data_IF_069593824587
#
_entry.id   IF_069593824587
#
_cell.length_a   1.000
_cell.length_b   1.000
_cell.length_c   1.000
_cell.angle_alpha   90.00
_cell.angle_beta   90.00
_cell.angle_gamma   90.00
#
_symmetry.space_group_name_H-M   'P 1'
#
loop_
_entity.id
_entity.type
_entity.pdbx_description
1 polymer ?
#
# COMPACT_ATOMS: atom_id res chain seq x y z
N UNK A 1 -3.63 23.52 5.72
CA UNK A 1 -4.87 23.31 6.25
C UNK A 1 -5.02 22.50 7.52
N UNK A 2 -5.56 22.44 8.64
CA UNK A 2 -5.51 21.29 9.84
C UNK A 2 -6.66 20.29 9.39
N UNK A 3 -5.82 19.08 9.57
CA UNK A 3 -5.97 17.40 9.18
C UNK A 3 -6.57 17.00 10.31
N UNK A 4 -6.07 17.47 11.45
CA UNK A 4 -6.37 17.16 13.02
C UNK A 4 -5.86 15.84 13.37
N UNK A 5 -4.61 15.35 12.46
CA UNK A 5 -4.33 14.07 12.90
C UNK A 5 -2.30 14.28 13.41
N UNK A 6 -2.09 15.42 13.69
CA UNK A 6 -0.92 15.71 14.21
C UNK A 6 -0.78 14.60 15.97
N UNK A 7 0.26 14.37 15.56
CA UNK A 7 0.55 12.94 16.96
C UNK A 7 0.18 11.47 16.85
N UNK A 8 -0.68 11.68 15.86
CA UNK A 8 -1.31 9.69 15.18
C UNK A 8 -0.11 9.25 14.70
N UNK A 9 -0.14 7.91 15.32
CA UNK A 9 0.70 7.15 14.14
C UNK A 9 0.09 6.25 13.16
N UNK A 10 1.22 5.90 11.82
CA UNK A 10 0.86 5.52 10.80
C UNK A 10 1.64 4.24 11.03
N UNK A 11 1.03 3.02 10.06
CA UNK A 11 1.81 2.09 9.20
C UNK A 11 1.50 2.31 7.69
N UNK A 12 3.08 2.35 7.45
CA UNK A 12 2.54 2.47 5.54
C UNK A 12 3.62 1.42 5.16
N UNK A 13 3.10 0.70 4.41
CA UNK A 13 3.42 -0.45 3.45
C UNK A 13 4.21 0.12 2.07
N UNK A 14 5.66 -0.82 1.76
CA UNK A 14 6.18 -0.80 0.71
C UNK A 14 6.14 0.59 0.49
N UNK A 15 7.27 1.45 1.39
CA UNK A 15 7.74 2.95 1.64
C UNK A 15 8.86 3.83 1.29
N UNK A 16 9.56 2.28 1.29
CA UNK A 16 11.01 2.64 0.38
C UNK A 16 10.99 3.37 -0.85
N UNK A 17 10.04 3.48 -1.27
CA UNK A 17 10.27 4.18 -2.65
C UNK A 17 8.50 4.69 -3.50
N UNK A 18 8.83 5.24 -4.19
CA UNK A 18 7.38 5.91 -4.98
C UNK A 18 6.06 6.15 -4.31
N UNK A 19 4.90 5.44 -4.08
CA UNK A 19 3.50 6.21 -3.95
C UNK A 19 3.65 5.91 -2.66
N UNK A 20 4.22 4.27 -1.62
CA UNK A 20 4.28 4.52 -0.46
C UNK A 20 5.71 5.70 0.59
N UNK A 21 6.44 6.02 -0.33
CA UNK A 21 6.99 7.18 0.41
C UNK A 21 6.74 8.01 -0.01
N UNK A 22 5.67 8.69 -0.25
CA UNK A 22 4.80 10.08 -1.12
C UNK A 22 3.97 10.23 -0.20
N UNK A 23 3.35 8.73 0.62
CA UNK A 23 2.69 8.99 1.28
C UNK A 23 3.23 9.38 2.79
N UNK A 24 4.05 8.42 2.74
CA UNK A 24 4.87 8.94 4.53
C UNK A 24 5.32 10.24 4.44
N UNK A 25 5.76 10.88 3.24
CA UNK A 25 5.92 12.01 3.50
C UNK A 25 5.01 13.15 3.51
N UNK A 26 3.66 13.24 3.15
CA UNK A 26 3.03 13.69 3.36
C UNK A 26 2.16 13.46 4.50
N UNK A 27 2.05 12.65 5.39
CA UNK A 27 1.59 12.39 6.71
C UNK A 27 2.99 12.52 7.46
N UNK A 28 4.12 12.56 7.45
CA UNK A 28 5.09 13.39 8.13
C UNK A 28 5.25 14.68 8.43
N UNK A 29 4.58 15.30 7.42
CA UNK A 29 4.19 16.97 7.09
C UNK A 29 3.34 17.19 7.67
N UNK A 30 2.25 16.61 8.08
CA UNK A 30 1.35 16.76 8.89
C UNK A 30 1.53 16.79 10.25
N UNK A 31 3.20 16.16 11.02
CA UNK A 31 3.28 15.92 12.21
C UNK A 31 2.76 14.42 12.78
N UNK A 32 2.72 13.16 11.71
CA UNK A 32 2.27 11.87 12.02
C UNK A 32 3.72 11.32 12.70
N UNK A 33 3.69 10.41 13.32
CA UNK A 33 4.67 9.53 13.21
C UNK A 33 4.49 8.31 12.94
N UNK A 34 5.60 7.67 12.34
CA UNK A 34 5.73 6.90 10.87
C UNK A 34 6.17 5.51 11.69
N UNK A 35 5.68 4.26 11.17
CA UNK A 35 6.19 2.56 10.84
C UNK A 35 6.54 2.58 9.60
N UNK A 36 7.46 2.41 8.91
CA UNK A 36 7.72 2.27 7.34
C UNK A 36 7.71 1.17 7.67
N UNK A 37 7.22 0.49 6.37
CA UNK A 37 8.23 -1.35 6.28
C UNK A 37 8.12 -1.25 3.96
N UNK A 38 9.27 -1.89 4.09
CA UNK A 38 9.96 -1.98 2.84
C UNK A 38 10.76 -3.76 3.23
N UNK A 39 10.90 -4.52 1.68
CA UNK A 39 11.96 -5.72 1.60
C UNK A 39 13.21 -5.13 2.03
N UNK A 40 13.72 -4.15 1.54
CA UNK A 40 15.03 -3.43 0.93
C UNK A 40 15.42 -2.81 2.27
N UNK A 41 16.38 -3.13 3.39
CA UNK A 41 16.52 -2.11 4.44
C UNK A 41 17.25 -1.46 4.57
N UNK A 42 18.07 -1.44 3.09
CA UNK A 42 19.17 -0.19 3.60
C UNK A 42 18.23 1.05 2.70
N UNK A 43 17.15 0.66 1.13
CA UNK A 43 16.17 2.08 0.76
C UNK A 43 15.47 2.53 2.25
N UNK A 44 14.73 1.28 2.75
CA UNK A 44 14.05 2.01 3.42
C UNK A 44 14.55 2.67 4.85
N UNK A 45 15.97 2.46 5.37
CA UNK A 45 16.17 3.23 6.17
C UNK A 45 16.74 4.95 5.73
N UNK A 46 17.06 4.92 4.67
CA UNK A 46 17.73 6.03 4.20
C UNK A 46 16.66 7.16 4.21
N UNK A 47 14.96 6.38 3.48
CA UNK A 47 13.79 6.76 3.55
C UNK A 47 13.49 7.53 4.62
N UNK A 48 13.67 6.26 5.69
CA UNK A 48 13.35 6.80 7.27
C UNK A 48 14.10 7.90 8.07
N UNK A 49 15.47 8.25 7.12
CA UNK A 49 16.70 9.20 7.85
C UNK A 49 16.40 10.64 7.36
N UNK A 50 15.83 10.53 6.22
CA UNK A 50 15.22 11.47 5.64
C UNK A 50 14.06 12.18 5.42
N UNK A 51 13.06 11.58 6.57
CA UNK A 51 12.08 12.03 6.78
C UNK A 51 11.93 12.48 8.33
N UNK A 52 13.17 12.20 9.28
CA UNK A 52 13.19 12.04 10.70
C UNK A 52 13.64 13.24 10.62
N UNK A 53 14.76 13.98 9.47
CA UNK A 53 15.70 14.70 9.14
C UNK A 53 14.80 15.49 8.45
N UNK A 54 13.86 16.24 8.10
CA UNK A 54 13.09 16.60 7.18
C UNK A 54 11.44 17.22 7.95
N UNK A 55 10.84 16.51 8.87
CA UNK A 55 9.85 16.99 9.08
C UNK A 55 9.72 16.51 10.98
N UNK A 56 10.71 15.90 11.45
CA UNK A 56 10.96 15.80 13.13
C UNK A 56 9.93 15.12 13.76
N UNK A 57 9.41 14.17 13.28
CA UNK A 57 8.50 13.01 13.77
C UNK A 57 9.40 11.74 14.02
N UNK A 58 8.96 10.91 14.66
CA UNK A 58 9.05 10.17 15.08
C UNK A 58 8.88 8.84 13.87
N UNK A 59 9.81 7.75 13.19
CA UNK A 59 10.05 7.15 12.34
C UNK A 59 10.61 5.98 12.66
N UNK A 60 10.17 4.73 12.87
CA UNK A 60 10.55 3.27 12.46
C UNK A 60 10.83 2.65 11.71
N UNK A 61 11.32 2.10 10.91
CA UNK A 61 11.69 0.94 9.68
C UNK A 61 12.16 -0.41 10.33
N UNK A 62 10.92 -1.50 9.32
CA UNK A 62 10.83 -2.41 9.22
C UNK A 62 11.08 -3.26 8.35
N UNK A 63 12.41 -3.62 7.94
CA UNK A 63 12.73 -4.33 6.70
C UNK A 63 12.04 -5.97 7.18
N UNK A 64 11.14 -6.09 6.11
CA UNK A 64 10.37 -7.47 5.98
C UNK A 64 9.33 -7.57 5.04
N UNK A 65 9.49 -8.57 4.68
CA UNK A 65 8.36 -9.10 3.52
C UNK A 65 6.91 -8.95 4.21
N UNK A 66 6.12 -8.25 4.05
CA UNK A 66 4.59 -8.18 4.60
C UNK A 66 3.76 -9.60 3.50
N UNK A 67 3.94 -9.66 2.78
CA UNK A 67 2.89 -11.07 2.73
C UNK A 67 3.47 -11.97 2.85
N UNK A 68 4.58 -12.38 3.56
CA UNK A 68 4.38 -13.24 4.62
C UNK A 68 4.40 -13.56 6.18
N UNK A 69 3.70 -14.33 6.77
CA UNK A 69 3.21 -14.10 8.40
C UNK A 69 3.83 -13.73 9.33
N UNK A 70 5.17 -14.12 9.33
CA UNK A 70 6.38 -13.49 9.66
C UNK A 70 6.87 -12.18 9.68
N UNK A 71 6.25 -11.38 8.64
CA UNK A 71 7.09 -10.35 8.15
C UNK A 71 5.56 -9.37 8.62
N UNK A 72 4.37 -9.91 8.40
CA UNK A 72 3.32 -9.35 8.92
C UNK A 72 3.01 -9.32 10.42
N UNK A 73 3.48 -10.15 11.44
CA UNK A 73 3.92 -10.45 12.66
C UNK A 73 5.12 -9.07 13.37
N UNK A 74 5.66 -9.20 12.83
CA UNK A 74 7.21 -8.50 12.55
C UNK A 74 6.98 -6.83 12.61
N UNK A 75 6.13 -6.25 11.64
CA UNK A 75 5.75 -5.23 11.56
C UNK A 75 4.39 -4.80 12.33
N UNK A 76 3.71 -5.23 12.36
CA UNK A 76 2.65 -4.98 13.57
C UNK A 76 3.01 -5.25 14.82
N UNK A 77 4.13 -6.16 15.12
CA UNK A 77 4.38 -5.60 16.73
C UNK A 77 5.26 -4.69 17.04
N UNK A 78 6.11 -4.12 15.59
CA UNK A 78 6.49 -2.63 15.93
C UNK A 78 5.47 -1.80 15.57
N UNK A 79 5.10 -1.68 15.00
CA UNK A 79 3.64 -0.58 14.77
C UNK A 79 2.72 -0.34 16.10
N UNK A 80 2.26 -1.52 16.52
CA UNK A 80 1.68 -1.28 17.64
C UNK A 80 0.13 -1.00 17.28
N UNK A 81 -0.51 0.19 18.47
CA UNK A 81 -1.45 0.68 17.94
C UNK A 81 -1.26 1.38 17.21
N UNK A 82 -1.86 1.99 15.99
CA UNK A 82 -1.58 2.58 14.87
C UNK A 82 -3.28 3.24 14.88
N UNK A 83 -3.76 4.31 14.37
CA UNK A 83 -3.81 5.29 14.09
C UNK A 83 -4.97 5.60 12.29
N UNK A 84 -3.79 5.23 11.63
CA UNK A 84 -3.39 5.51 10.22
C UNK A 84 -2.94 4.12 9.53
N UNK A 85 -3.61 3.41 8.34
CA UNK A 85 -2.93 2.14 8.15
C UNK A 85 -2.86 2.90 6.57
N UNK A 86 -1.21 2.74 5.81
CA UNK A 86 -1.73 2.57 4.08
C UNK A 86 -1.13 1.23 3.72
N UNK A 87 -2.14 0.48 2.90
CA UNK A 87 -1.70 -0.93 2.76
C UNK A 87 -1.15 -0.69 1.07
N UNK A 88 0.30 -0.92 0.67
CA UNK A 88 0.58 -0.88 -0.83
C UNK A 88 1.64 -2.31 -0.79
N UNK A 89 1.53 -2.48 -2.47
CA UNK A 89 2.75 -3.23 -2.41
C UNK A 89 3.25 -2.93 -3.68
N UNK A 90 4.02 -3.87 -3.90
CA UNK A 90 4.62 -4.43 -5.73
C UNK A 90 3.63 -4.35 -6.39
N UNK A 91 3.26 -4.12 -7.50
CA UNK A 91 1.98 -4.34 -8.24
C UNK A 91 2.69 -6.21 -9.57
N UNK A 92 2.25 -7.03 -9.36
CA UNK A 92 2.45 -8.29 -10.41
C UNK A 92 2.67 -7.55 -11.90
N UNK A 93 3.50 -8.99 -12.40
CA UNK A 93 3.97 -8.83 -13.51
C UNK A 93 3.42 -8.41 -14.60
N UNK A 94 3.29 -7.54 -15.32
CA UNK A 94 2.31 -7.27 -16.63
C UNK A 94 2.49 -8.49 -17.77
N UNK A 95 1.41 -8.70 -18.55
CA UNK A 95 1.83 -10.02 -19.37
C UNK A 95 0.41 -10.33 -19.87
N UNK A 96 0.42 -10.86 -20.92
CA UNK A 96 -0.74 -11.18 -22.13
C UNK A 96 -1.79 -12.48 -21.07
N UNK A 97 -3.36 -12.26 -21.30
CA UNK A 97 -4.04 -13.74 -20.68
C UNK A 97 -3.62 -14.87 -20.72
N UNK A 98 -2.53 -15.27 -21.68
CA UNK A 98 -2.02 -16.59 -21.92
C UNK A 98 -0.91 -17.25 -21.09
N UNK A 99 -0.06 -15.60 -20.36
CA UNK A 99 0.87 -16.13 -19.51
C UNK A 99 0.84 -16.47 -18.49
N UNK A 100 -0.16 -16.26 -17.70
CA UNK A 100 -0.30 -16.36 -16.65
C UNK A 100 -0.69 -17.78 -16.29
N UNK A 101 -0.81 -18.46 -15.11
CA UNK A 101 -1.25 -19.72 -14.75
C UNK A 101 -1.78 -19.45 -13.22
N UNK A 102 -2.30 -20.71 -12.40
CA UNK A 102 -2.81 -20.32 -11.15
C UNK A 102 -1.89 -19.73 -10.64
N UNK A 103 -0.43 -20.42 -10.08
CA UNK A 103 0.42 -19.94 -9.00
C UNK A 103 0.71 -18.07 -9.30
N UNK A 104 0.66 -17.36 -10.46
CA UNK A 104 0.84 -15.70 -10.69
C UNK A 104 -0.07 -15.83 -10.12
N UNK A 105 -2.09 -16.03 -10.45
CA UNK A 105 -2.93 -15.10 -9.83
C UNK A 105 -2.55 -15.53 -8.18
N UNK A 106 -2.21 -16.60 -7.49
CA UNK A 106 -1.67 -16.85 -5.94
C UNK A 106 -0.98 -15.59 -5.46
N UNK A 107 -0.10 -15.73 -5.99
CA UNK A 107 1.35 -14.89 -6.08
C UNK A 107 0.19 -13.18 -5.69
N UNK A 108 -0.37 -13.18 -6.91
CA UNK A 108 -0.99 -11.84 -7.32
C UNK A 108 -2.02 -11.51 -6.06
N UNK A 109 -3.02 -12.39 -5.71
CA UNK A 109 -4.06 -12.27 -4.53
C UNK A 109 -3.44 -12.31 -2.81
N UNK A 110 -1.93 -13.17 -2.92
CA UNK A 110 -1.31 -12.42 -1.73
C UNK A 110 -0.61 -11.43 -1.41
N UNK A 111 0.08 -11.05 -2.61
CA UNK A 111 0.30 -9.84 -2.14
C UNK A 111 -0.98 -8.57 -2.30
N UNK A 112 -1.68 -8.35 -3.00
CA UNK A 112 -2.71 -7.41 -3.04
C UNK A 112 -3.99 -7.22 -2.85
N UNK A 113 -4.16 -8.32 -2.90
CA UNK A 113 -5.36 -9.04 -1.67
C UNK A 113 -5.85 -9.12 -0.43
N UNK A 114 -4.77 -10.58 -0.09
CA UNK A 114 -5.25 -11.12 0.82
C UNK A 114 -4.07 -10.45 2.28
N UNK A 115 -2.81 -9.74 1.99
CA UNK A 115 -2.10 -9.32 2.70
C UNK A 115 -2.99 -7.70 3.13
N UNK A 116 -3.42 -7.22 2.21
CA UNK A 116 -4.09 -5.86 2.52
C UNK A 116 -5.35 -6.44 3.54
N UNK A 117 -6.11 -7.30 3.45
CA UNK A 117 -6.94 -7.93 3.89
C UNK A 117 -7.10 -8.35 6.27
N UNK A 118 -5.43 -8.82 5.52
CA UNK A 118 -5.01 -9.69 7.05
C UNK A 118 -4.45 -7.91 7.77
N UNK A 119 -3.79 -7.29 6.95
CA UNK A 119 -3.73 -6.18 8.06
C UNK A 119 -5.06 -4.99 8.63
N UNK A 120 -5.52 -5.14 7.43
CA UNK A 120 -7.04 -4.40 7.31
C UNK A 120 -7.54 -5.05 8.94
N UNK A 121 -7.79 -6.51 9.00
CA UNK A 121 -8.35 -7.04 10.33
C UNK A 121 -7.37 -6.94 11.27
N UNK A 122 -6.37 -6.88 11.51
CA UNK A 122 -5.18 -6.84 12.53
C UNK A 122 -5.51 -5.52 13.26
N UNK A 123 -5.92 -4.52 12.58
CA UNK A 123 -5.69 -2.71 12.99
C UNK A 123 -7.30 -2.51 13.50
N UNK A 124 -8.21 -2.89 12.71
CA UNK A 124 -9.70 -2.81 13.00
C UNK A 124 -10.05 -2.77 14.25
N UNK A 125 -9.60 -3.57 15.34
CA UNK A 125 -10.27 -4.04 16.39
C UNK A 125 -9.87 -2.48 17.49
N UNK A 126 -8.71 -2.44 17.21
CA UNK A 126 -7.67 -1.28 17.83
C UNK A 126 -8.09 0.18 17.61
N UNK A 127 -8.39 0.23 16.47
CA UNK A 127 -9.05 1.59 15.96
C UNK A 127 -10.48 1.68 15.94
N UNK A 128 -11.50 0.62 16.32
CA UNK A 128 -12.67 0.76 16.74
C UNK A 128 -13.14 1.14 18.17
N UNK A 129 -11.99 0.39 19.17
CA UNK A 129 -12.03 0.38 20.77
C UNK A 129 -11.64 1.78 21.11
N UNK A 130 -10.98 2.83 20.11
CA UNK A 130 -10.72 3.95 20.22
C UNK A 130 -11.36 5.13 19.66
N UNK A 131 -12.56 4.56 18.64
CA UNK A 131 -13.68 5.40 18.35
C UNK A 131 -13.06 6.24 17.11
N UNK A 132 -11.69 5.74 16.40
CA UNK A 132 -11.11 6.63 15.16
C UNK A 132 -10.40 5.37 14.55
N UNK A 133 -10.17 5.68 13.33
CA UNK A 133 -8.93 5.25 12.40
C UNK A 133 -9.73 5.31 11.41
N UNK A 134 -8.12 5.64 10.29
CA UNK A 134 -8.67 5.76 8.68
C UNK A 134 -7.28 4.73 7.70
N UNK A 135 -7.92 3.90 7.44
CA UNK A 135 -7.65 3.20 6.21
C UNK A 135 -7.20 3.30 4.81
N UNK A 136 -6.24 3.19 4.40
CA UNK A 136 -5.62 3.79 2.64
C UNK A 136 -5.24 2.30 2.39
N UNK A 137 -6.23 2.08 1.18
CA UNK A 137 -5.47 0.82 0.54
C UNK A 137 -5.32 1.58 -1.29
N UNK A 138 -3.91 1.39 -1.32
CA UNK A 138 -3.37 1.65 -2.61
C UNK A 138 -3.50 1.07 -3.99
N UNK A 139 -4.65 1.25 -4.42
CA UNK A 139 -5.00 -0.06 -5.45
C UNK A 139 -4.52 0.80 -6.52
N UNK A 140 -5.24 0.77 -7.99
CA UNK A 140 -5.29 1.12 -9.26
C UNK A 140 -6.30 1.96 -10.06
N UNK A 141 -6.28 2.63 -10.72
CA UNK A 141 -7.44 3.37 -11.58
C UNK A 141 -8.11 2.13 -12.39
N UNK A 142 -7.21 0.95 -12.37
CA UNK A 142 -7.46 -0.14 -13.09
C UNK A 142 -8.95 -1.17 -13.04
N UNK A 143 -8.72 -0.54 -11.48
CA UNK A 143 -10.01 -1.39 -10.97
C UNK A 143 -11.52 -0.24 -11.69
N UNK A 144 -11.42 0.27 -12.03
CA UNK A 144 -12.46 1.29 -12.83
C UNK A 144 -12.29 1.20 -14.13
N UNK A 145 -11.27 1.03 -14.98
CA UNK A 145 -10.95 1.18 -16.26
C UNK A 145 -9.76 -0.25 -16.67
N UNK A 146 -10.05 -1.32 -16.39
CA UNK A 146 -9.12 -2.38 -17.21
C UNK A 146 -8.18 -2.12 -17.81
N UNK A 147 -6.62 -2.66 -17.38
CA UNK A 147 -5.83 -2.04 -18.27
C UNK A 147 -5.14 -3.64 -18.81
N UNK A 148 -5.37 -4.05 -20.45
CA UNK A 148 -5.36 -5.28 -20.84
C UNK A 148 -4.20 -5.92 -20.57
N UNK A 149 -3.12 -5.71 -20.12
CA UNK A 149 -1.59 -5.74 -20.00
C UNK A 149 -1.80 -6.06 -18.22
N UNK A 150 -2.32 -6.11 -17.55
CA UNK A 150 -2.44 -5.82 -15.78
C UNK A 150 -3.28 -7.11 -15.41
N UNK A 151 -3.45 -8.03 -15.90
CA UNK A 151 -4.97 -8.86 -15.95
C UNK A 151 -4.83 -9.51 -13.84
N UNK A 152 -3.63 -9.78 -13.97
CA UNK A 152 -3.80 -10.05 -12.51
C UNK A 152 -3.45 -9.12 -11.71
N UNK A 153 -3.29 -7.82 -11.51
CA UNK A 153 -3.56 -6.33 -10.69
C UNK A 153 -5.21 -5.78 -10.88
N UNK A 154 -5.39 -6.18 -11.95
CA UNK A 154 -7.12 -6.11 -12.17
C UNK A 154 -7.93 -6.73 -11.57
N UNK A 155 -7.65 -7.92 -11.16
CA UNK A 155 -8.36 -9.11 -10.46
C UNK A 155 -8.47 -8.86 -8.81
N UNK A 156 -6.99 -8.82 -8.65
CA UNK A 156 -6.42 -8.81 -7.26
C UNK A 156 -7.51 -7.76 -6.82
N UNK A 157 -6.72 -6.64 -7.50
CA UNK A 157 -7.40 -5.30 -6.52
C UNK A 157 -8.77 -4.67 -6.87
N UNK A 158 -9.48 -5.52 -7.80
CA UNK A 158 -10.88 -5.50 -8.03
C UNK A 158 -11.62 -6.46 -6.56
N UNK A 159 -10.65 -6.94 -6.63
CA UNK A 159 -11.54 -8.16 -4.97
C UNK A 159 -11.17 -7.37 -3.88
N UNK A 160 -9.73 -6.79 -3.47
CA UNK A 160 -9.75 -5.91 -2.46
C UNK A 160 -10.73 -4.70 -2.64
N UNK A 161 -11.46 -4.18 -3.49
CA UNK A 161 -12.38 -3.03 -3.52
C UNK A 161 -13.99 -3.17 -3.30
N UNK A 162 -13.94 -4.91 -3.40
CA UNK A 162 -15.36 -5.18 -3.20
C UNK A 162 -15.13 -5.52 -1.64
N UNK A 163 -13.99 -6.21 -0.71
CA UNK A 163 -13.86 -6.30 0.41
C UNK A 163 -13.88 -5.17 1.30
N UNK A 164 -13.52 -3.75 0.76
CA UNK A 164 -13.35 -2.84 1.13
C UNK A 164 -15.13 -1.84 1.31
N UNK A 165 -15.04 -1.85 0.05
CA UNK A 165 -16.92 -2.12 0.25
C UNK A 165 -17.75 -2.15 1.10
N UNK A 166 -17.69 -4.15 1.83
CA UNK A 166 -18.49 -4.25 2.52
C UNK A 166 -18.46 -3.78 3.79
N UNK A 167 -16.19 -3.98 4.22
CA UNK A 167 -16.29 -3.54 5.27
C UNK A 167 -16.23 -2.19 5.89
N UNK A 168 -16.54 -1.04 5.10
CA UNK A 168 -16.01 -0.10 5.40
C UNK A 168 -17.70 0.52 5.81
N UNK A 169 -18.59 0.27 5.45
CA UNK A 169 -19.79 0.32 6.13
C UNK A 169 -20.55 -0.48 7.43
N UNK A 170 -19.76 -1.96 7.51
CA UNK A 170 -20.01 -2.37 9.06
C UNK A 170 -18.98 -1.53 10.12
N UNK A 171 -17.86 -0.55 10.27
CA UNK A 171 -16.81 -0.45 11.14
C UNK A 171 -17.30 1.80 10.93
N UNK A 172 -18.25 1.85 9.82
CA UNK A 172 -18.15 3.45 9.87
C UNK A 172 -18.39 4.28 11.13
N UNK A 173 -19.60 3.32 11.95
CA UNK A 173 -20.39 3.68 13.08
C UNK A 173 -19.34 3.56 14.40
N UNK A 174 -18.06 2.64 14.15
CA UNK A 174 -17.50 3.18 15.20
C UNK A 174 -16.27 4.13 14.85
N UNK A 175 -16.35 5.04 14.20
CA UNK A 175 -15.57 5.96 13.69
C UNK A 175 -14.06 6.08 12.85
N UNK A 176 -14.24 4.64 12.23
CA UNK A 176 -13.29 4.40 11.22
C UNK A 176 -13.94 3.99 9.54
N UNK A 177 -12.85 5.33 9.05
CA UNK A 177 -13.00 4.99 7.71
C UNK A 177 -11.93 4.29 6.86
N UNK A 178 -12.65 3.58 5.68
CA UNK A 178 -11.66 2.34 4.96
C UNK A 178 -11.88 3.31 3.37
N UNK A 179 -10.64 3.56 2.42
CA UNK A 179 -10.99 4.11 1.50
C UNK A 179 -10.01 3.29 0.65
N UNK A 180 -10.13 3.36 -0.58
CA UNK A 180 -9.15 3.06 -1.86
C UNK A 180 -9.07 4.01 -2.75
N UNK A 181 -7.29 5.01 -2.96
CA UNK A 181 -7.12 5.19 -3.69
C UNK A 181 -6.69 4.73 -5.04
N UNK A 182 -7.26 5.66 -6.15
CA UNK A 182 -7.28 4.35 -7.68
C UNK A 182 -6.10 4.97 -8.21
N UNK A 183 -4.76 5.09 -7.79
CA UNK A 183 -3.60 6.22 -8.42
C UNK A 183 -3.77 5.89 -10.37
N UNK A 184 -3.75 6.54 -10.91
CA UNK A 184 -3.50 6.71 -12.72
C UNK A 184 -1.90 6.27 -13.19
N UNK A 185 -1.60 7.52 -13.68
CA UNK A 185 0.19 7.07 -14.07
C UNK A 185 0.97 7.79 -13.65
N UNK A 186 2.11 7.38 -12.66
CA UNK A 186 2.65 8.10 -11.91
C UNK A 186 4.34 7.89 -11.81
N UNK A 187 4.99 9.41 -12.09
CA UNK A 187 6.43 8.81 -12.43
C UNK A 187 7.00 8.16 -11.40
N UNK A 188 7.52 6.77 -11.52
CA UNK A 188 8.28 5.98 -10.56
C UNK A 188 8.55 4.96 -11.60
N UNK A 189 9.60 4.10 -10.99
CA UNK A 189 10.43 3.14 -11.52
C UNK A 189 9.34 2.04 -12.07
N UNK A 190 7.90 2.10 -11.21
CA UNK A 190 7.15 0.99 -11.88
C UNK A 190 6.50 1.77 -13.74
N UNK A 191 6.22 3.35 -13.85
CA UNK A 191 5.90 3.56 -14.85
C UNK A 191 7.39 3.17 -15.88
N UNK A 192 8.13 3.21 -15.56
CA UNK A 192 9.26 2.95 -16.48
C UNK A 192 9.26 1.23 -16.88
N UNK A 193 9.02 0.73 -16.26
CA UNK A 193 8.99 -0.86 -16.37
C UNK A 193 8.15 -1.09 -17.41
N UNK A 194 6.61 -0.71 -17.25
CA UNK A 194 5.33 -0.64 -17.77
C UNK A 194 5.56 -0.11 -19.14
N UNK A 195 6.01 1.47 -19.45
CA UNK A 195 6.56 1.12 -21.01
C UNK A 195 7.50 0.87 -21.98
N UNK A 196 8.28 -0.11 -21.52
CA UNK A 196 8.97 -0.97 -22.33
C UNK A 196 8.20 -2.01 -22.37
N UNK A 197 7.71 -2.40 -21.35
CA UNK A 197 7.22 -3.54 -21.73
C UNK A 197 5.27 -2.94 -23.12
N UNK A 198 4.85 -2.18 -22.60
CA UNK A 198 3.94 -1.85 -23.59
C UNK A 198 4.43 -1.32 -25.24
N UNK A 199 5.50 -0.53 -24.89
CA UNK A 199 6.61 0.02 -26.30
C UNK A 199 7.29 -1.38 -26.90
N UNK A 200 7.80 -2.41 -26.56
CA UNK A 200 7.76 -3.90 -26.79
C UNK A 200 6.92 -4.55 -27.08
N UNK A 201 5.50 -4.92 -27.06
CA UNK A 201 4.25 -5.03 -27.42
C UNK A 201 4.05 -4.59 -28.31
N UNK A 202 4.24 -3.37 -28.78
CA UNK A 202 3.79 -2.26 -29.55
C UNK A 202 4.87 -2.56 -31.03
N UNK A 203 5.75 -2.59 -31.02
CA UNK A 203 7.38 -2.14 -31.75
C UNK A 203 7.48 -1.21 -31.72
N UNK A 204 7.31 -0.16 -31.19
CA UNK A 204 7.71 0.85 -31.03
C UNK A 204 8.91 1.39 -29.93
N UNK A 205 10.06 2.52 -30.15
CA UNK A 205 10.83 2.98 -29.71
C UNK A 205 10.19 3.36 -27.92
N UNK A 206 11.03 3.43 -26.91
CA UNK A 206 10.41 3.57 -25.66
C UNK A 206 10.53 5.81 -25.61
N UNK A 207 11.10 6.01 -26.66
CA UNK A 207 11.11 7.52 -26.74
C UNK A 207 9.55 8.08 -27.39
#
# INVERSE_FOLDING_TARGET
MDLGIRGRRALICASSKGLGKGCAEALAGEGVDLVLNARGAESLEATAASIRSTYGVSVEAVAADITTEAGQAAVLETAGDIDILVTNAGGPPPGLWSDWGRDDFIAAFDANLLTPIALIKASLPGMMDRGWGRIVNITSVAVKAPIPVLGLSNTARSGLTGYVAGVSRQVAGSGVTINNLLPGLHDTDRLVTLDKVDAGARGISED
#
